data_IF_702810474636
#
_entry.id   IF_702810474636
#
_cell.length_a   1.000
_cell.length_b   1.000
_cell.length_c   1.000
_cell.angle_alpha   90.00
_cell.angle_beta   90.00
_cell.angle_gamma   90.00
#
_symmetry.space_group_name_H-M   'P 1'
#
loop_
_entity.id
_entity.type
_entity.pdbx_description
1 polymer ?
#
# COMPACT_ATOMS: atom_id res chain seq x y z
N UNK A 1 17.45 -6.15 0.38
CA UNK A 1 17.42 -4.72 0.86
C UNK A 1 16.51 -4.07 1.37
N UNK A 2 16.74 -3.05 1.73
CA UNK A 2 15.54 -1.99 2.75
C UNK A 2 14.73 -0.90 1.46
N UNK A 3 14.90 -1.24 0.12
CA UNK A 3 14.88 -0.20 -0.26
C UNK A 3 13.12 -0.18 -0.66
N UNK A 4 12.68 0.97 -0.83
CA UNK A 4 11.26 1.36 -1.06
C UNK A 4 10.83 1.61 -2.24
N UNK A 5 9.97 0.77 -3.56
CA UNK A 5 9.48 0.80 -4.74
C UNK A 5 9.30 2.70 -4.74
N UNK A 6 9.30 2.97 -5.33
CA UNK A 6 8.23 4.08 -6.04
C UNK A 6 7.72 4.45 -6.95
N UNK A 7 6.57 4.51 -7.09
CA UNK A 7 5.62 4.61 -8.06
C UNK A 7 5.19 5.98 -8.33
N UNK A 8 5.63 6.65 -9.51
CA UNK A 8 5.35 7.91 -10.34
C UNK A 8 3.86 8.15 -10.58
N UNK A 9 2.67 8.62 -10.18
CA UNK A 9 1.25 8.51 -11.26
C UNK A 9 1.28 9.48 -11.94
N UNK A 10 1.02 9.76 -13.13
CA UNK A 10 0.78 10.84 -13.99
C UNK A 10 2.03 11.93 -13.49
N UNK A 11 3.23 11.25 -13.14
CA UNK A 11 4.01 12.23 -13.32
C UNK A 11 3.99 13.79 -12.11
N UNK A 12 3.16 13.60 -11.02
CA UNK A 12 2.56 14.44 -10.60
C UNK A 12 2.52 14.10 -8.96
N UNK A 13 2.34 12.88 -8.45
CA UNK A 13 2.64 12.18 -7.49
C UNK A 13 3.59 10.80 -7.52
N UNK A 14 4.01 10.91 -6.38
CA UNK A 14 4.65 9.54 -5.86
C UNK A 14 4.54 8.78 -4.37
N UNK A 15 3.98 7.97 -4.80
CA UNK A 15 4.00 7.14 -3.69
C UNK A 15 5.20 5.84 -3.05
N UNK A 16 4.97 6.03 -2.15
CA UNK A 16 6.11 4.80 -1.52
C UNK A 16 5.61 3.28 -1.63
N UNK A 17 6.08 2.23 -2.08
CA UNK A 17 5.38 1.16 -2.55
C UNK A 17 6.67 0.35 -1.98
N UNK A 18 6.26 -1.25 -1.44
CA UNK A 18 6.36 -2.41 -0.87
C UNK A 18 5.74 -3.12 -2.12
N UNK A 19 6.77 -4.03 -2.62
CA UNK A 19 6.12 -4.98 -3.59
C UNK A 19 6.16 -6.50 -2.63
N UNK A 20 4.87 -6.97 -2.75
CA UNK A 20 5.16 -8.53 -2.13
C UNK A 20 4.36 -9.58 -3.11
N UNK A 21 5.13 -10.59 -2.97
CA UNK A 21 4.14 -11.86 -3.65
C UNK A 21 4.63 -13.19 -3.28
N UNK A 22 3.11 -13.89 -3.31
CA UNK A 22 2.98 -14.91 -2.49
C UNK A 22 2.24 -16.31 -3.43
N UNK A 23 2.67 -17.54 -3.09
CA UNK A 23 1.67 -18.89 -3.96
C UNK A 23 0.42 -18.97 -3.39
N UNK A 24 0.20 -18.26 -1.85
CA UNK A 24 -0.33 -18.36 -0.86
C UNK A 24 -1.73 -16.86 -0.43
N UNK A 25 -2.55 -17.25 -0.26
CA UNK A 25 -3.44 -16.10 -0.41
C UNK A 25 -3.05 -15.22 0.74
N UNK A 26 -2.76 -15.72 1.85
CA UNK A 26 -1.96 -15.16 3.11
C UNK A 26 -0.58 -15.01 3.78
N UNK A 27 -0.47 -13.95 3.75
CA UNK A 27 1.50 -13.68 4.13
C UNK A 27 1.06 -12.84 5.78
N UNK A 28 1.89 -13.15 6.59
CA UNK A 28 1.96 -12.92 7.58
C UNK A 28 3.04 -12.09 7.78
N UNK A 29 3.32 -10.69 8.12
CA UNK A 29 4.16 -9.96 8.22
C UNK A 29 5.02 -9.76 10.03
N UNK A 30 5.23 -10.69 10.14
CA UNK A 30 5.30 -11.38 11.24
C UNK A 30 7.02 -12.04 11.81
N UNK A 31 7.68 -12.10 10.44
CA UNK A 31 9.34 -12.97 10.87
C UNK A 31 9.91 -11.80 11.63
N UNK A 32 10.90 -12.13 12.35
CA UNK A 32 11.95 -11.05 12.21
C UNK A 32 12.18 -9.57 11.27
N UNK A 33 12.69 -10.60 10.21
CA UNK A 33 12.78 -9.68 8.92
C UNK A 33 11.84 -8.81 8.50
N UNK A 34 10.59 -9.43 8.44
CA UNK A 34 9.90 -8.64 7.57
C UNK A 34 9.30 -7.71 8.70
N UNK A 35 8.92 -7.57 9.88
CA UNK A 35 9.27 -6.73 11.14
C UNK A 35 9.95 -5.19 10.83
N UNK A 36 11.43 -5.78 10.45
CA UNK A 36 12.20 -4.93 10.77
C UNK A 36 11.94 -4.63 9.31
N UNK A 37 11.49 -4.67 7.87
CA UNK A 37 11.12 -3.93 7.30
C UNK A 37 10.29 -2.73 7.05
N UNK A 38 9.07 -3.85 7.84
CA UNK A 38 7.91 -3.10 7.98
C UNK A 38 7.97 -1.79 9.01
N UNK A 39 9.28 -1.71 9.86
CA UNK A 39 9.01 -0.88 10.64
C UNK A 39 10.00 0.65 9.79
N UNK A 40 11.10 0.00 8.87
CA UNK A 40 12.14 0.73 7.59
C UNK A 40 10.89 1.59 6.90
N UNK A 41 10.13 0.83 6.60
CA UNK A 41 8.59 1.61 5.53
C UNK A 41 8.13 2.44 6.11
N UNK A 42 7.64 1.90 7.35
CA UNK A 42 7.00 3.56 8.25
C UNK A 42 7.75 4.22 8.36
N UNK A 43 8.72 4.54 8.64
CA UNK A 43 9.81 5.42 9.16
C UNK A 43 10.04 6.01 7.75
N UNK A 44 10.40 5.62 6.60
CA UNK A 44 10.31 6.71 5.64
C UNK A 44 9.14 7.08 5.40
N UNK A 45 8.16 6.67 5.27
CA UNK A 45 6.75 7.26 4.42
C UNK A 45 6.48 8.35 5.61
N UNK A 46 6.55 8.23 7.08
CA UNK A 46 6.83 9.43 7.97
C UNK A 46 7.37 10.75 7.52
N UNK A 47 8.61 10.30 7.31
CA UNK A 47 9.76 11.19 6.49
C UNK A 47 9.06 11.80 5.52
N UNK A 48 8.75 11.20 4.62
CA UNK A 48 7.78 11.89 3.46
C UNK A 48 6.19 12.51 4.02
N UNK A 49 6.20 12.40 4.72
CA UNK A 49 4.76 12.59 4.82
C UNK A 49 3.40 11.93 4.23
N UNK A 50 3.48 10.83 3.62
CA UNK A 50 2.96 9.92 3.50
C UNK A 50 2.90 8.48 3.89
N UNK A 51 1.32 7.79 3.51
CA UNK A 51 0.92 6.15 4.15
C UNK A 51 2.08 5.58 3.06
N UNK A 52 2.00 4.18 4.16
CA UNK A 52 2.83 3.05 3.21
C UNK A 52 1.67 2.43 2.59
N UNK A 53 1.78 2.13 1.20
CA UNK A 53 1.46 0.88 0.72
C UNK A 53 2.30 -0.11 -0.13
N UNK A 54 1.26 -1.21 0.42
CA UNK A 54 1.97 -2.70 -0.10
C UNK A 54 1.08 -2.85 -1.51
N UNK A 55 1.82 -3.74 -2.48
CA UNK A 55 0.97 -4.30 -3.48
C UNK A 55 1.49 -5.95 -3.45
N UNK A 56 0.49 -5.92 -3.28
CA UNK A 56 0.46 -7.92 -3.18
C UNK A 56 0.00 -8.57 -4.11
N UNK A 57 0.83 -9.37 -4.62
CA UNK A 57 0.65 -10.46 -6.08
C UNK A 57 0.77 -11.50 -5.99
N UNK A 58 -0.65 -12.06 -5.88
CA UNK A 58 -0.98 -13.79 -6.10
C UNK A 58 -0.75 -14.30 -7.15
N UNK A 59 0.43 -15.26 -6.84
CA UNK A 59 1.34 -15.81 -8.41
C UNK A 59 0.30 -16.98 -8.72
N UNK A 60 0.73 -17.13 -10.11
CA UNK A 60 -0.42 -18.42 -10.26
C UNK A 60 -1.62 -18.08 -10.61
N UNK A 61 -2.39 -16.94 -10.30
CA UNK A 61 -3.27 -16.92 -10.38
C UNK A 61 -3.53 -16.12 -11.59
N UNK A 62 -4.66 -16.12 -12.66
CA UNK A 62 -4.93 -16.04 -13.66
C UNK A 62 -5.66 -14.01 -13.85
N UNK A 63 -5.34 -12.79 -14.49
CA UNK A 63 -6.15 -12.25 -15.01
C UNK A 63 -5.83 -11.18 -13.60
N UNK A 64 -6.82 -10.39 -12.85
CA UNK A 64 -6.29 -9.31 -11.62
C UNK A 64 -5.50 -9.62 -10.25
N UNK A 65 -4.97 -10.16 -10.24
CA UNK A 65 -3.48 -10.56 -9.51
C UNK A 65 -2.65 -9.61 -8.46
N UNK A 66 -3.33 -8.01 -8.61
CA UNK A 66 -2.64 -7.70 -7.46
C UNK A 66 -3.57 -6.96 -6.72
N UNK A 67 -2.95 -6.79 -5.57
CA UNK A 67 -4.13 -5.88 -4.40
C UNK A 67 -3.49 -5.34 -3.79
N UNK A 68 -3.91 -3.89 -3.64
CA UNK A 68 -3.21 -2.91 -2.73
C UNK A 68 -3.89 -2.72 -1.23
N UNK A 69 -3.15 -2.65 -0.33
CA UNK A 69 -3.05 -2.65 0.92
C UNK A 69 -2.29 -1.26 1.54
N UNK A 70 -3.03 -0.61 2.64
CA UNK A 70 -2.44 0.40 3.67
C UNK A 70 -2.01 0.45 4.95
N UNK A 71 -1.38 1.39 5.94
CA UNK A 71 -1.61 1.35 7.40
C UNK A 71 -1.97 2.32 7.42
N UNK A 72 -3.21 2.80 7.93
CA UNK A 72 -3.14 4.62 8.16
C UNK A 72 -2.26 5.00 9.34
N UNK A 73 -1.98 6.17 8.55
CA UNK A 73 -1.11 7.06 9.65
C UNK A 73 -2.21 8.52 9.96
N UNK A 74 -1.88 9.15 10.98
CA UNK A 74 -2.02 10.30 11.54
C UNK A 74 -1.00 11.43 10.86
N UNK A 75 -1.59 12.73 11.08
CA UNK A 75 -1.07 14.07 10.12
C UNK A 75 -0.63 13.68 8.88
N UNK A 76 -1.40 12.72 8.16
CA UNK A 76 -1.12 12.93 6.63
C UNK A 76 -1.33 14.02 5.75
N UNK A 77 -0.90 15.14 4.92
CA UNK A 77 -1.47 15.21 3.86
C UNK A 77 -2.57 15.68 3.25
N UNK A 78 -3.36 15.91 2.75
CA UNK A 78 -4.71 15.76 2.31
C UNK A 78 -4.88 15.17 1.30
N UNK A 79 -3.64 15.18 0.27
CA UNK A 79 -4.27 14.71 -0.90
C UNK A 79 -3.57 13.00 -0.21
N UNK A 80 -2.80 12.57 0.45
CA UNK A 80 -2.49 11.18 0.69
C UNK A 80 -3.59 10.52 2.33
N UNK A 81 -4.13 11.30 2.41
CA UNK A 81 -5.64 10.70 3.44
C UNK A 81 -6.52 10.64 2.48
N UNK A 82 -6.85 11.38 1.21
CA UNK A 82 -8.02 11.24 0.42
C UNK A 82 -7.83 10.23 -0.45
N UNK A 83 -6.22 9.47 -0.66
CA UNK A 83 -6.04 8.10 -1.34
C UNK A 83 -6.08 7.49 -0.31
N UNK A 84 -5.47 7.47 1.47
CA UNK A 84 -5.78 6.27 2.05
C UNK A 84 -6.75 5.83 2.72
N UNK A 85 -8.13 6.48 2.69
CA UNK A 85 -9.66 6.46 2.67
C UNK A 85 -9.84 5.40 1.93
N UNK A 86 -9.12 5.17 0.99
CA UNK A 86 -9.38 4.14 -0.23
C UNK A 86 -9.33 3.12 -0.56
N UNK A 87 -7.86 2.94 0.04
CA UNK A 87 -7.06 1.87 0.02
C UNK A 87 -7.38 1.26 1.33
N UNK A 88 -7.97 -0.47 1.08
CA UNK A 88 -7.77 -1.23 2.57
C UNK A 88 -6.83 -1.35 3.30
N UNK A 89 -6.99 -1.48 4.71
CA UNK A 89 -5.93 -1.55 5.39
C UNK A 89 -5.54 -2.70 5.87
N UNK A 90 -4.36 -3.25 5.96
CA UNK A 90 -3.82 -4.20 6.36
C UNK A 90 -4.62 -4.76 8.06
N UNK A 91 -4.74 -6.19 7.76
CA UNK A 91 -5.58 -6.35 9.28
C UNK A 91 -4.73 -6.96 10.30
N UNK A 92 -4.70 -7.03 11.74
CA UNK A 92 -4.01 -7.39 12.97
C UNK A 92 -4.38 -8.93 13.40
N UNK A 93 -3.28 -9.67 13.69
CA UNK A 93 -4.05 -10.61 14.05
C UNK A 93 -4.13 -10.71 15.52
N UNK A 94 -4.70 -11.25 16.87
CA UNK A 94 -4.63 -11.42 17.92
C UNK A 94 -3.83 -10.79 18.45
N UNK A 95 -1.77 -11.64 18.07
CA UNK A 95 -1.07 -11.32 18.35
C UNK A 95 -0.34 -9.87 18.23
N UNK A 96 -0.87 -9.24 17.11
CA UNK A 96 -0.56 -7.87 17.38
C UNK A 96 0.15 -7.79 15.82
N UNK A 97 0.91 -9.10 14.80
CA UNK A 97 0.89 -8.48 13.73
C UNK A 97 0.19 -8.31 12.71
N UNK A 98 0.95 -7.60 11.28
CA UNK A 98 -0.36 -7.80 10.24
C UNK A 98 -0.31 -8.41 9.60
N UNK A 99 -1.08 -9.10 9.06
CA UNK A 99 -1.70 -9.80 8.20
C UNK A 99 -1.98 -9.60 6.87
N UNK A 100 -1.82 -9.98 5.22
CA UNK A 100 -2.34 -9.37 4.32
C UNK A 100 -2.67 -10.85 3.69
N UNK A 101 -3.78 -10.51 3.66
CA UNK A 101 -4.80 -11.66 2.85
C UNK A 101 -5.58 -11.15 1.56
N UNK A 102 -5.18 -11.67 0.47
CA UNK A 102 -5.11 -11.08 -1.03
C UNK A 102 -6.62 -10.87 -1.03
N UNK A 103 -7.69 -11.41 -0.61
CA UNK A 103 -9.17 -11.04 -0.93
C UNK A 103 -9.62 -9.73 -0.26
N UNK A 104 -8.80 -9.43 0.80
CA UNK A 104 -8.99 -8.65 1.48
C UNK A 104 -8.43 -7.02 1.04
N UNK A 105 -7.68 -7.27 -0.04
CA UNK A 105 -6.80 -5.99 -0.21
C UNK A 105 -8.25 -5.41 -1.57
N UNK A 106 -7.60 -4.06 -1.49
CA UNK A 106 -8.04 -3.43 -2.74
C UNK A 106 -7.60 -3.32 -4.28
N UNK A 107 -8.24 -3.70 -5.48
CA UNK A 107 -7.87 -3.67 -6.38
C UNK A 107 -6.86 -2.89 -6.71
N UNK A 108 -5.53 -3.03 -7.67
CA UNK A 108 -4.52 -2.26 -7.94
C UNK A 108 -5.44 -1.05 -8.90
N UNK A 109 -6.38 -1.60 -10.03
CA UNK A 109 -7.13 -0.55 -10.83
C UNK A 109 -8.03 0.50 -10.28
N UNK A 110 -8.62 -0.21 -8.61
CA UNK A 110 -8.96 1.12 -8.02
C UNK A 110 -8.64 2.19 -7.50
N UNK A 111 -7.32 1.89 -7.16
CA UNK A 111 -6.41 3.08 -6.74
C UNK A 111 -5.80 3.63 -8.17
N UNK A 112 -5.78 3.36 -8.62
CA UNK A 112 -5.20 4.00 -9.61
C UNK A 112 -6.20 5.04 -10.67
N UNK A 113 -7.76 4.53 -10.61
CA UNK A 113 -9.01 5.23 -11.02
C UNK A 113 -9.10 6.42 -9.24
N UNK A 114 -8.67 6.12 -8.21
CA UNK A 114 -8.79 7.05 -6.76
C UNK A 114 -7.70 8.28 -7.03
N UNK A 115 -6.76 7.54 -7.94
CA UNK A 115 -5.57 9.10 -8.34
C UNK A 115 -6.08 9.73 -9.41
N UNK A 116 -6.69 8.90 -10.28
CA UNK A 116 -7.33 10.15 -11.34
C UNK A 116 -8.57 10.63 -11.07
N UNK A 117 -9.35 10.67 -10.44
CA UNK A 117 -10.11 11.25 -9.54
C UNK A 117 -9.22 12.48 -8.98
N UNK A 118 -8.78 12.43 -7.87
CA UNK A 118 -7.97 13.05 -7.18
C UNK A 118 -6.96 14.25 -7.69
N UNK A 119 -6.37 14.21 -8.94
CA UNK A 119 -5.39 14.51 -9.91
C UNK A 119 -6.55 15.68 -10.49
N UNK A 120 -7.38 15.06 -11.37
CA UNK A 120 -8.54 15.79 -12.17
C UNK A 120 -9.39 16.81 -11.04
N UNK A 121 -9.58 16.44 -10.14
CA UNK A 121 -10.05 17.52 -9.05
C UNK A 121 -9.20 18.72 -8.83
N UNK A 122 -7.58 18.49 -8.44
CA UNK A 122 -6.99 19.33 -7.94
C UNK A 122 -6.50 20.44 -8.92
N UNK A 123 -6.87 19.65 -10.53
CA UNK A 123 -6.23 20.74 -11.79
C UNK A 123 -8.01 21.00 -12.35
N UNK A 124 -9.08 21.19 -11.70
CA UNK A 124 -10.14 21.67 -12.35
C UNK A 124 -10.74 20.89 -13.50
N UNK A 125 -10.70 19.60 -13.41
CA UNK A 125 -10.70 18.98 -14.86
C UNK A 125 -12.12 18.17 -14.54
#
# INVERSE_FOLDING_TARGET
SFGVDLVALRGEMTLPLEVKSSLKEKMYLSSPRLKEQLEGFLDQCKAANTFPVYAFRLKKKKGDTWRVFTIPMEGLKYFSRNLNCKIAPLRRTDGGNYVMEWSEGTPLSSLLMEVGKILDTIHGR
#
